data_IF_895074159523
#
_entry.id   IF_895074159523
#
_cell.length_a   1.000
_cell.length_b   1.000
_cell.length_c   1.000
_cell.angle_alpha   90.00
_cell.angle_beta   90.00
_cell.angle_gamma   90.00
#
_symmetry.space_group_name_H-M   'P 1'
#
loop_
_entity.id
_entity.type
_entity.pdbx_description
1 polymer ?
#
# COMPACT_ATOMS: atom_id res chain seq x y z
N UNK A 1 6.40 25.54 -15.07
CA UNK A 1 6.90 24.46 -14.26
C UNK A 1 5.78 23.53 -14.67
N UNK A 2 6.03 22.55 -14.88
CA UNK A 2 5.38 21.15 -14.96
C UNK A 2 6.14 20.14 -13.99
N UNK A 3 5.35 19.86 -13.06
CA UNK A 3 5.88 18.93 -11.78
C UNK A 3 4.65 18.15 -11.28
N UNK A 4 4.90 16.84 -11.02
CA UNK A 4 3.78 15.81 -10.92
C UNK A 4 3.70 16.21 -9.34
N UNK A 5 2.62 16.47 -8.98
CA UNK A 5 1.79 16.53 -7.63
C UNK A 5 1.28 15.27 -6.74
N UNK A 6 1.80 15.11 -5.52
CA UNK A 6 1.15 14.00 -4.36
C UNK A 6 0.09 14.50 -3.49
N UNK A 7 -1.19 14.16 -2.89
CA UNK A 7 -1.87 14.42 -2.06
C UNK A 7 -2.21 13.31 -0.90
N UNK A 8 -1.79 13.82 0.11
CA UNK A 8 -2.38 12.83 0.92
C UNK A 8 -3.35 13.58 2.12
N UNK A 9 -4.36 12.87 2.40
CA UNK A 9 -5.17 13.53 3.02
C UNK A 9 -4.87 13.08 4.83
N UNK A 10 -5.67 13.76 5.60
CA UNK A 10 -5.70 14.00 7.11
C UNK A 10 -6.22 12.55 7.49
N UNK A 11 -7.43 12.08 6.60
CA UNK A 11 -8.19 10.86 6.51
C UNK A 11 -7.52 9.98 5.61
N UNK A 12 -7.31 8.55 6.19
CA UNK A 12 -7.06 7.72 4.90
C UNK A 12 -8.07 7.22 3.97
N UNK A 13 -8.03 6.94 3.47
CA UNK A 13 -9.26 6.54 1.94
C UNK A 13 -8.51 4.59 1.55
N UNK A 14 -8.44 3.73 2.05
CA UNK A 14 -8.62 2.35 1.39
C UNK A 14 -9.27 1.72 0.80
N UNK A 15 -9.18 0.68 -0.14
CA UNK A 15 -10.08 0.39 -0.74
C UNK A 15 -10.03 -1.02 -0.27
N UNK A 16 -11.24 -1.68 -0.28
CA UNK A 16 -11.79 -2.79 -0.40
C UNK A 16 -10.75 -4.22 -1.29
N UNK A 17 -9.52 -4.18 -1.10
CA UNK A 17 -8.83 -5.28 -1.85
C UNK A 17 -7.41 -5.58 -1.09
N UNK A 18 -6.49 -6.36 -1.98
CA UNK A 18 -5.06 -6.57 -1.18
C UNK A 18 -4.21 -4.94 -0.65
N UNK A 19 -3.69 -5.18 -0.13
CA UNK A 19 -2.69 -4.12 0.68
C UNK A 19 -1.98 -3.33 -0.55
N UNK A 20 -1.26 -4.56 -1.22
CA UNK A 20 -0.34 -4.30 -2.19
C UNK A 20 -0.95 -3.35 -3.35
N UNK A 21 -2.24 -3.61 -3.67
CA UNK A 21 -3.48 -3.12 -4.99
C UNK A 21 -3.46 -1.65 -4.19
N UNK A 22 -3.66 -1.69 -3.12
CA UNK A 22 -3.87 -0.11 -2.61
C UNK A 22 -2.43 0.52 -2.64
N UNK A 23 -1.50 0.16 -2.16
CA UNK A 23 -0.19 0.80 -2.60
C UNK A 23 0.18 1.13 -4.07
N UNK A 24 -0.36 0.06 -5.35
CA UNK A 24 0.28 0.17 -6.45
C UNK A 24 -0.89 1.33 -7.23
N UNK A 25 -1.71 1.80 -6.37
CA UNK A 25 -2.91 2.25 -7.08
C UNK A 25 -3.31 2.53 -8.71
N UNK A 26 -3.32 1.10 -8.92
CA UNK A 26 -3.27 1.29 -10.41
C UNK A 26 -2.53 1.31 -11.20
N UNK A 27 -0.66 1.66 -10.74
CA UNK A 27 0.51 1.49 -11.57
C UNK A 27 0.76 0.04 -12.00
N UNK A 28 1.71 -0.14 -12.20
CA UNK A 28 2.23 -1.48 -13.20
C UNK A 28 3.35 -2.10 -11.73
N UNK A 29 3.04 -3.41 -11.50
CA UNK A 29 3.83 -3.55 -10.34
C UNK A 29 4.95 -3.95 -10.67
N UNK A 30 6.46 -3.07 -10.42
CA UNK A 30 7.59 -2.96 -10.61
C UNK A 30 8.52 -3.25 -8.95
N UNK A 31 8.62 -4.75 -9.17
CA UNK A 31 9.35 -5.63 -8.02
C UNK A 31 10.23 -4.68 -7.03
N UNK A 32 11.29 -4.00 -7.89
CA UNK A 32 12.71 -3.79 -7.26
C UNK A 32 12.00 -2.01 -6.33
N UNK A 33 11.07 -1.50 -7.24
CA UNK A 33 10.89 0.20 -7.00
C UNK A 33 9.48 -0.61 -5.58
N UNK A 34 8.73 -1.38 -5.69
CA UNK A 34 7.86 -1.55 -4.34
C UNK A 34 8.77 -2.29 -3.20
N UNK A 35 9.49 -3.25 -3.29
CA UNK A 35 10.76 -3.49 -2.50
C UNK A 35 11.25 -2.16 -1.53
N UNK A 36 11.91 -1.40 -2.47
CA UNK A 36 12.49 0.00 -2.23
C UNK A 36 11.65 0.56 -0.91
N UNK A 37 10.33 0.76 -1.88
CA UNK A 37 8.96 1.39 -0.65
C UNK A 37 8.75 0.95 0.21
N UNK A 38 8.68 -0.21 0.32
CA UNK A 38 8.01 -1.31 1.57
C UNK A 38 9.24 -0.89 2.63
N UNK A 39 10.63 -1.21 2.20
CA UNK A 39 11.64 -1.09 3.16
C UNK A 39 11.74 0.85 3.60
N UNK A 40 11.71 1.70 2.96
CA UNK A 40 11.57 2.74 2.97
C UNK A 40 10.46 3.51 4.23
N UNK A 41 9.48 2.76 3.87
CA UNK A 41 8.09 2.82 4.96
C UNK A 41 7.86 2.37 5.87
N UNK A 42 9.23 1.03 5.96
CA UNK A 42 9.45 -0.12 7.66
C UNK A 42 7.60 -0.43 7.17
N UNK A 43 7.30 -1.17 6.11
CA UNK A 43 6.19 -2.03 5.85
C UNK A 43 6.52 -3.60 6.00
N UNK A 44 7.41 -3.82 6.06
CA UNK A 44 8.55 -5.08 6.17
C UNK A 44 8.06 -5.92 6.78
N UNK A 45 8.24 -5.24 8.58
CA UNK A 45 8.06 -5.52 9.51
C UNK A 45 6.33 -5.38 10.04
N UNK A 46 5.66 -5.03 8.93
CA UNK A 46 3.89 -5.02 9.19
C UNK A 46 3.51 -5.90 9.05
N UNK A 47 4.01 -6.28 7.57
CA UNK A 47 3.70 -7.70 6.65
C UNK A 47 3.94 -9.01 7.43
N UNK A 48 5.09 -8.82 8.34
CA UNK A 48 5.08 -10.06 8.90
C UNK A 48 4.45 -10.44 9.48
N UNK A 49 3.57 -9.52 10.23
CA UNK A 49 2.33 -9.68 11.39
C UNK A 49 1.25 -10.10 10.23
N UNK A 50 0.79 -10.11 9.30
CA UNK A 50 -0.29 -10.36 8.78
C UNK A 50 0.23 -12.06 7.87
N UNK A 51 -1.12 -12.63 7.71
CA UNK A 51 -1.09 -13.84 7.20
C UNK A 51 -0.56 -14.35 6.31
N UNK A 52 -1.24 -12.98 5.17
CA UNK A 52 -0.86 -13.10 3.69
C UNK A 52 -0.13 -11.62 3.26
N UNK A 53 0.96 -11.10 4.36
CA UNK A 53 2.31 -9.91 3.97
C UNK A 53 1.30 -9.19 3.41
N UNK A 54 1.80 -8.53 2.11
CA UNK A 54 1.09 -7.39 1.32
C UNK A 54 0.12 -8.48 1.06
N UNK A 55 -0.15 -9.06 0.41
CA UNK A 55 -1.06 -9.48 -0.29
C UNK A 55 -2.68 -9.83 0.62
N UNK A 56 -2.60 -9.66 1.78
CA UNK A 56 -3.71 -9.26 2.58
C UNK A 56 -5.02 -8.64 2.39
N UNK A 57 -5.86 -9.24 2.17
CA UNK A 57 -7.68 -8.69 1.83
C UNK A 57 -7.54 -7.44 3.51
N UNK A 58 -8.01 -6.25 2.85
CA UNK A 58 -8.60 -5.04 3.59
C UNK A 58 -9.66 -4.66 3.32
N UNK A 59 -10.91 -4.78 3.78
CA UNK A 59 -12.47 -4.22 3.62
C UNK A 59 -12.10 -2.96 3.43
N UNK A 60 -13.14 -1.94 3.24
CA UNK A 60 -13.55 -0.50 2.74
C UNK A 60 -13.10 -0.15 4.81
N UNK A 61 -12.79 0.89 4.68
CA UNK A 61 -11.65 1.82 5.57
C UNK A 61 -10.82 1.13 6.50
N UNK A 62 -10.10 0.21 5.88
CA UNK A 62 -9.04 -0.16 6.30
C UNK A 62 -9.45 -1.52 7.47
N UNK A 63 -10.62 -1.80 7.66
CA UNK A 63 -10.76 -3.25 8.74
C UNK A 63 -9.96 -4.07 8.04
N UNK A 64 -9.83 -5.25 8.58
CA UNK A 64 -9.03 -6.13 8.41
C UNK A 64 -10.47 -7.08 7.98
N UNK A 65 -10.79 -7.79 7.14
CA UNK A 65 -11.97 -9.04 6.32
C UNK A 65 -10.79 -10.68 6.96
#
# INVERSE_FOLDING_TARGET
MHGSFCYVPQESWIFSSTIKTNILFGKAYDRDLFHRVVKATALDTDFTQLPNEENTLVGDQGVML
#
